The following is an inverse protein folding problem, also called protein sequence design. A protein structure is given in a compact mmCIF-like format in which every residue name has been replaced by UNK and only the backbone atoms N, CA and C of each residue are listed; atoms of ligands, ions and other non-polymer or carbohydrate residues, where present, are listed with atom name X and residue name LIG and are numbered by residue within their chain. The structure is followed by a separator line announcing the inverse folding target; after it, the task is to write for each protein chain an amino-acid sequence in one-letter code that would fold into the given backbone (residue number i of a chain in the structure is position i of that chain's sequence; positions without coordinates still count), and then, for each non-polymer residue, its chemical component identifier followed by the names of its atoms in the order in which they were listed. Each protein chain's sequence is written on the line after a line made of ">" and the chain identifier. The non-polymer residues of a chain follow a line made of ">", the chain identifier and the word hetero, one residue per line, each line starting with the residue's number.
data_IF_803334732874
#
_entry.id   IF_803334732874
#
_cell.length_a   1.000
_cell.length_b   1.000
_cell.length_c   1.000
_cell.angle_alpha   90.00
_cell.angle_beta   90.00
_cell.angle_gamma   90.00
#
_symmetry.space_group_name_H-M   'P 1'
#
loop_
_entity.id
_entity.type
_entity.pdbx_description
1 polymer ?
#
# COMPACT_ATOMS: atom_id res chain seq x y z
N UNK A 1 -6.95 17.52 -2.48
CA UNK A 1 -5.74 17.49 -1.21
C UNK A 1 -4.55 16.50 -1.62
N UNK A 2 -3.12 16.76 -1.35
CA UNK A 2 -1.93 15.62 -1.98
C UNK A 2 -1.03 16.25 -0.44
N UNK A 3 -0.63 14.77 -0.56
CA UNK A 3 0.29 14.80 0.80
C UNK A 3 1.61 15.30 -0.01
N UNK A 4 3.04 16.25 0.67
CA UNK A 4 3.95 16.30 0.61
C UNK A 4 5.50 15.42 1.37
N UNK A 5 6.41 15.28 1.05
CA UNK A 5 7.80 14.60 1.16
C UNK A 5 8.72 14.96 0.82
N UNK A 6 9.53 15.08 1.50
CA UNK A 6 11.51 16.24 1.62
C UNK A 6 12.08 14.97 1.39
N UNK A 7 13.55 15.31 0.63
CA UNK A 7 14.59 14.15 -0.07
C UNK A 7 16.17 14.53 0.65
N UNK A 8 16.33 13.15 1.04
CA UNK A 8 17.94 13.40 1.41
C UNK A 8 18.47 11.90 0.99
N UNK A 9 20.09 12.46 -0.07
CA UNK A 9 20.78 11.05 -0.66
C UNK A 9 21.76 10.15 -0.24
N UNK A 10 21.75 9.29 -0.63
CA UNK A 10 23.10 8.54 -0.54
C UNK A 10 23.22 7.77 -1.99
N UNK A 11 24.41 8.15 -2.96
CA UNK A 11 25.20 7.79 -4.10
C UNK A 11 26.28 6.90 -4.06
N UNK A 12 26.28 6.70 -5.78
CA UNK A 12 27.40 5.80 -6.41
C UNK A 12 27.50 4.01 -5.93
N UNK A 13 27.31 3.51 -7.20
CA UNK A 13 28.24 3.40 -8.49
C UNK A 13 27.38 2.72 -9.97
N UNK A 14 27.98 2.76 -10.60
CA UNK A 14 27.66 2.25 -12.22
C UNK A 14 28.90 1.05 -13.02
N UNK A 15 28.46 -0.07 -13.32
CA UNK A 15 28.58 -0.44 -14.58
C UNK A 15 29.04 -2.17 -14.59
N UNK A 16 27.45 -2.98 -14.86
CA UNK A 16 27.89 -4.42 -15.38
C UNK A 16 26.34 -4.71 -15.22
N UNK A 17 26.27 -5.60 -16.69
CA UNK A 17 25.01 -6.64 -16.84
C UNK A 17 24.03 -6.63 -15.62
N UNK A 18 22.87 -6.20 -15.40
CA UNK A 18 22.09 -6.65 -14.29
C UNK A 18 20.98 -7.51 -14.60
N UNK A 19 21.28 -8.69 -13.79
CA UNK A 19 20.68 -9.83 -13.44
C UNK A 19 18.66 -8.86 -12.95
N UNK A 20 17.47 -9.43 -13.71
CA UNK A 20 16.62 -8.97 -12.95
C UNK A 20 15.95 -8.74 -11.32
N UNK A 21 15.93 -7.16 -11.15
CA UNK A 21 15.35 -6.94 -9.85
C UNK A 21 17.07 -6.48 -8.87
N UNK A 22 16.24 -5.48 -8.57
CA UNK A 22 17.13 -4.52 -7.51
C UNK A 22 18.02 -5.23 -6.59
N UNK A 23 17.08 -6.44 -6.23
CA UNK A 23 17.76 -7.35 -4.84
C UNK A 23 18.83 -8.42 -5.58
N UNK A 24 18.57 -8.55 -6.86
CA UNK A 24 19.61 -10.21 -7.74
C UNK A 24 20.82 -9.61 -8.32
N UNK A 25 21.40 -8.24 -8.02
CA UNK A 25 22.86 -8.07 -8.57
C UNK A 25 23.74 -8.83 -7.54
N UNK A 26 24.62 -10.38 -8.36
CA UNK A 26 25.76 -10.87 -7.82
C UNK A 26 26.44 -9.86 -6.81
N UNK A 27 27.08 -8.79 -7.59
CA UNK A 27 27.80 -8.19 -6.56
C UNK A 27 27.03 -7.23 -5.31
N UNK A 28 25.62 -6.88 -5.19
CA UNK A 28 25.30 -6.50 -4.02
C UNK A 28 24.63 -7.22 -2.93
N UNK A 29 24.75 -8.41 -3.71
CA UNK A 29 24.23 -10.13 -2.54
C UNK A 29 24.46 -10.07 -1.21
N UNK A 30 25.93 -9.42 -0.62
CA UNK A 30 26.15 -9.56 0.40
C UNK A 30 25.69 -8.18 1.39
N UNK A 31 25.25 -7.19 0.91
CA UNK A 31 25.03 -6.01 0.91
C UNK A 31 23.76 -5.71 1.28
N UNK A 32 22.95 -6.83 0.12
CA UNK A 32 21.68 -7.20 0.38
C UNK A 32 21.34 -7.90 1.38
N UNK A 33 21.72 -8.96 1.62
CA UNK A 33 21.73 -9.89 2.96
C UNK A 33 22.42 -9.15 4.45
N UNK A 34 23.12 -8.46 3.60
CA UNK A 34 23.44 -7.87 5.59
C UNK A 34 22.83 -6.71 6.03
N UNK A 35 21.95 -5.98 4.93
CA UNK A 35 20.84 -5.06 5.13
C UNK A 35 19.12 -5.91 5.54
N UNK A 36 18.88 -6.95 4.78
CA UNK A 36 18.07 -8.15 5.69
C UNK A 36 18.26 -8.34 6.93
N UNK A 37 19.67 -8.89 6.98
CA UNK A 37 19.72 -9.07 8.78
C UNK A 37 19.72 -7.91 9.90
N UNK A 38 19.93 -6.91 9.25
CA UNK A 38 19.66 -5.26 10.38
C UNK A 38 18.26 -5.76 10.38
N UNK A 39 17.21 -5.16 9.25
CA UNK A 39 16.34 -5.12 9.77
C UNK A 39 15.29 -6.49 10.79
N UNK A 40 16.38 -7.67 10.39
CA UNK A 40 15.79 -8.73 11.38
C UNK A 40 16.05 -8.66 12.81
N UNK A 41 17.70 -7.69 12.76
CA UNK A 41 18.13 -7.53 13.98
C UNK A 41 16.78 -6.77 14.83
N UNK A 42 16.32 -5.64 14.11
CA UNK A 42 15.65 -4.56 14.62
C UNK A 42 14.31 -5.23 15.30
N UNK A 43 13.48 -6.04 14.46
CA UNK A 43 12.17 -7.45 14.86
C UNK A 43 12.72 -7.40 16.26
N UNK A 44 14.01 -8.10 16.40
CA UNK A 44 14.43 -9.28 17.37
C UNK A 44 14.53 -8.22 18.57
N UNK A 45 15.05 -7.27 18.76
CA UNK A 45 15.69 -6.08 19.47
C UNK A 45 14.63 -5.60 20.25
N UNK A 46 13.39 -5.30 19.44
CA UNK A 46 11.73 -5.21 20.04
C UNK A 46 11.12 -6.03 20.97
N UNK A 47 11.60 -7.10 20.69
CA UNK A 47 10.48 -8.06 21.56
C UNK A 47 11.14 -8.60 22.64
N UNK A 48 12.43 -8.21 22.72
CA UNK A 48 13.42 -8.76 23.78
C UNK A 48 13.41 -7.02 25.12
N UNK A 49 12.83 -6.49 24.54
CA UNK A 49 13.16 -5.12 25.64
C UNK A 49 11.72 -4.77 26.78
N UNK A 50 12.74 -4.81 27.91
CA UNK A 50 12.07 -5.30 29.25
C UNK A 50 10.84 -3.92 29.68
N UNK A 51 10.63 -2.76 28.91
CA UNK A 51 9.82 -1.95 28.95
C UNK A 51 8.55 -1.66 28.83
N UNK A 52 7.77 -2.47 27.74
CA UNK A 52 6.27 -2.35 27.97
C UNK A 52 5.50 -4.05 28.74
N UNK A 53 5.43 -4.11 29.43
CA UNK A 53 4.25 -5.36 29.96
C UNK A 53 2.93 -5.06 29.17
N UNK A 54 2.73 -4.33 27.72
CA UNK A 54 1.22 -4.17 27.44
C UNK A 54 1.54 -4.04 25.28
N UNK A 55 3.01 -4.46 25.28
CA UNK A 55 3.11 -4.31 23.89
C UNK A 55 2.94 -5.65 23.04
N UNK A 56 2.15 -6.86 22.81
CA UNK A 56 2.04 -7.83 22.38
C UNK A 56 2.71 -7.40 20.37
N UNK A 57 2.67 -6.45 20.00
CA UNK A 57 3.22 -6.11 18.56
C UNK A 57 3.88 -6.21 18.44
N UNK A 58 4.27 -6.96 17.20
CA UNK A 58 5.77 -7.03 16.39
C UNK A 58 6.14 -5.53 15.58
N UNK A 59 7.20 -4.92 15.90
CA UNK A 59 7.07 -3.59 15.20
C UNK A 59 8.28 -3.97 14.31
N UNK A 60 8.78 -3.32 13.14
CA UNK A 60 9.40 -3.01 12.17
C UNK A 60 10.19 -2.17 12.70
N UNK A 61 11.55 -1.29 12.39
CA UNK A 61 11.68 -0.03 12.47
C UNK A 61 11.86 0.59 11.13
N UNK A 62 11.14 0.88 10.05
CA UNK A 62 11.18 1.52 9.12
C UNK A 62 12.05 3.29 9.10
N UNK A 63 12.46 3.00 7.70
CA UNK A 63 13.09 4.24 7.40
C UNK A 63 11.95 5.10 7.07
N UNK A 64 12.37 6.56 7.64
CA UNK A 64 11.29 7.57 7.60
C UNK A 64 10.97 8.17 6.16
N UNK A 65 11.90 7.53 5.17
CA UNK A 65 11.90 8.05 3.82
C UNK A 65 11.17 6.20 2.66
N UNK A 66 10.46 7.07 1.63
CA UNK A 66 10.16 6.02 0.90
C UNK A 66 11.34 5.67 -0.26
N UNK A 67 11.87 4.54 -0.82
CA UNK A 67 12.78 4.68 -2.05
C UNK A 67 12.47 4.91 -3.31
N UNK A 68 13.34 6.02 -3.62
CA UNK A 68 13.23 6.87 -4.87
C UNK A 68 13.92 5.85 -5.81
N UNK A 69 13.70 5.67 -7.13
CA UNK A 69 14.08 5.72 -8.26
C UNK A 69 15.06 7.13 -8.91
N UNK A 70 16.66 6.17 -9.06
CA UNK A 70 17.57 7.14 -9.50
C UNK A 70 16.80 7.68 -11.00
N UNK A 71 17.26 9.42 -10.70
CA UNK A 71 17.02 9.59 -12.80
C UNK A 71 17.51 9.08 -14.21
N UNK A 72 16.16 8.29 -14.54
CA UNK A 72 16.57 7.05 -15.43
C UNK A 72 17.06 8.00 -17.01
N UNK A 73 15.76 9.01 -16.74
CA UNK A 73 16.77 10.11 -18.08
C UNK A 73 17.60 10.17 -18.80
N UNK A 74 18.48 10.03 -17.60
CA UNK A 74 20.24 10.78 -18.01
C UNK A 74 20.65 9.30 -18.24
N UNK A 75 20.32 8.48 -18.93
CA UNK A 75 21.23 7.44 -19.54
C UNK A 75 20.43 6.99 -21.06
N UNK A 76 21.78 6.63 -21.61
CA UNK A 76 21.32 6.27 -23.38
C UNK A 76 19.86 5.75 -23.63
N UNK A 77 19.10 5.64 -24.69
CA UNK A 77 17.77 5.11 -24.62
C UNK A 77 17.83 3.96 -24.74
N UNK A 78 18.77 3.30 -25.14
CA UNK A 78 19.00 1.44 -24.67
C UNK A 78 19.06 0.88 -23.68
N UNK A 79 19.92 1.51 -22.80
CA UNK A 79 20.38 1.22 -21.54
C UNK A 79 18.64 1.68 -20.85
N UNK A 80 18.44 3.11 -21.08
CA UNK A 80 17.23 3.12 -20.34
C UNK A 80 16.29 2.37 -20.37
N UNK A 81 15.62 1.97 -22.24
CA UNK A 81 14.68 1.33 -21.99
C UNK A 81 14.98 -0.43 -21.41
N UNK A 82 16.50 -1.18 -20.96
CA UNK A 82 16.38 -1.86 -20.35
C UNK A 82 16.66 -1.75 -19.07
N UNK A 83 16.50 -0.72 -18.42
CA UNK A 83 16.30 -0.44 -16.72
C UNK A 83 14.69 -0.32 -16.49
N UNK A 84 13.96 -0.01 -17.37
CA UNK A 84 12.55 0.33 -17.64
C UNK A 84 12.07 -0.89 -17.92
N UNK A 85 12.23 -1.62 -18.48
CA UNK A 85 11.75 -3.03 -18.45
C UNK A 85 12.02 -3.58 -17.36
N UNK A 86 13.20 -3.79 -16.60
CA UNK A 86 13.86 -4.67 -15.26
C UNK A 86 13.13 -3.97 -14.27
N UNK A 87 13.37 -3.03 -13.90
CA UNK A 87 12.80 -1.90 -12.59
C UNK A 87 11.47 -1.76 -12.94
N UNK A 88 10.35 -1.68 -14.02
CA UNK A 88 9.30 -1.24 -13.90
C UNK A 88 8.18 -2.16 -14.14
N UNK A 89 7.22 -2.19 -13.62
CA UNK A 89 6.30 -2.85 -13.47
C UNK A 89 4.94 -2.68 -14.61
N UNK A 90 5.50 -2.80 -16.03
CA UNK A 90 4.72 -1.84 -17.09
C UNK A 90 3.57 -2.63 -17.29
N UNK A 91 3.43 -3.79 -16.97
CA UNK A 91 2.07 -3.75 -17.29
C UNK A 91 1.07 -2.77 -16.31
N UNK A 92 0.97 -3.19 -14.79
CA UNK A 92 0.33 -2.10 -14.19
C UNK A 92 0.58 -0.74 -14.49
N UNK A 93 1.22 -0.15 -14.73
CA UNK A 93 1.87 0.77 -14.68
C UNK A 93 0.77 1.56 -16.44
N UNK A 94 0.59 0.41 -17.33
CA UNK A 94 -0.21 1.23 -18.46
C UNK A 94 -1.93 0.90 -18.02
N UNK A 95 -2.20 -0.64 -17.15
CA UNK A 95 -3.02 -0.63 -16.98
C UNK A 95 -4.18 0.26 -16.37
N UNK A 96 -3.66 0.83 -14.87
CA UNK A 96 -3.67 1.83 -14.10
C UNK A 96 -3.89 2.98 -14.52
N UNK A 97 -2.80 3.67 -15.77
CA UNK A 97 -2.75 5.20 -16.08
C UNK A 97 -4.10 5.27 -16.87
N UNK A 98 -4.18 3.75 -17.84
CA UNK A 98 -5.05 4.00 -19.03
C UNK A 98 -6.93 3.57 -18.17
N UNK A 99 -6.97 3.43 -17.19
CA UNK A 99 -7.98 3.26 -16.21
C UNK A 99 -8.38 4.86 -15.28
N UNK A 100 -7.41 5.58 -15.77
CA UNK A 100 -7.51 6.58 -14.53
C UNK A 100 -7.11 6.78 -13.56
N UNK A 101 -6.54 5.49 -12.86
CA UNK A 101 -6.31 5.41 -11.33
C UNK A 101 -4.87 5.95 -11.07
N UNK A 102 -4.10 5.84 -12.12
CA UNK A 102 -2.77 6.49 -11.54
C UNK A 102 -2.61 7.13 -12.17
N UNK A 103 -1.14 8.44 -12.01
CA UNK A 103 -0.92 9.94 -12.55
C UNK A 103 -1.62 10.08 -13.32
N UNK A 104 -2.68 10.20 -12.77
CA UNK A 104 -3.67 11.43 -13.31
C UNK A 104 -3.83 12.87 -12.67
N UNK A 105 -2.86 12.74 -11.45
CA UNK A 105 -2.67 13.70 -11.25
C UNK A 105 -1.52 14.74 -11.55
N UNK A 106 -0.68 13.89 -12.42
CA UNK A 106 0.46 14.33 -12.90
C UNK A 106 0.21 14.92 -13.92
N UNK A 107 -1.24 14.81 -14.97
CA UNK A 107 -0.94 15.03 -15.97
C UNK A 107 -2.47 16.48 -15.66
N UNK A 108 -2.70 16.44 -14.71
CA UNK A 108 -3.58 18.29 -14.15
C UNK A 108 -1.85 19.11 -13.57
N UNK A 109 -0.92 18.54 -13.60
CA UNK A 109 0.16 19.17 -12.95
C UNK A 109 0.22 19.33 -11.47
N UNK A 110 -0.42 18.88 -11.04
CA UNK A 110 -0.61 19.02 -9.04
C UNK A 110 1.00 17.97 -9.06
N UNK A 111 1.39 17.01 -9.24
CA UNK A 111 2.09 16.22 -7.98
C UNK A 111 3.51 15.92 -9.93
N UNK A 112 4.29 14.85 -9.22
CA UNK A 112 5.01 14.46 -10.16
C UNK A 112 4.31 12.77 -10.33
N UNK A 113 4.74 11.90 -11.68
CA UNK A 113 4.54 10.66 -11.62
C UNK A 113 5.32 9.53 -11.12
N UNK A 114 4.32 8.39 -10.53
CA UNK A 114 4.78 7.66 -9.44
C UNK A 114 5.00 6.22 -10.95
N UNK A 115 5.74 5.54 -10.07
CA UNK A 115 6.69 4.03 -10.96
C UNK A 115 6.08 3.14 -10.01
N UNK A 116 5.23 1.96 -10.35
CA UNK A 116 5.47 0.79 -9.89
C UNK A 116 6.52 0.02 -9.95
N UNK A 117 7.56 -0.86 -8.93
CA UNK A 117 8.51 -1.10 -9.40
C UNK A 117 8.21 -2.85 -9.23
N UNK A 118 9.08 -3.25 -10.10
CA UNK A 118 8.82 -4.72 -10.77
C UNK A 118 8.76 -5.80 -9.45
N UNK A 119 7.75 -6.36 -9.07
CA UNK A 119 7.89 -7.32 -8.00
C UNK A 119 7.57 -8.50 -7.97
N UNK A 120 8.78 -9.79 -7.51
CA UNK A 120 8.03 -11.20 -7.68
C UNK A 120 6.53 -11.68 -7.23
N UNK A 121 5.99 -12.73 -8.35
CA UNK A 121 5.10 -12.98 -8.43
C UNK A 121 4.91 -14.51 -7.37
N UNK A 122 5.62 -14.73 -6.24
CA UNK A 122 5.38 -16.13 -5.31
C UNK A 122 4.89 -16.32 -4.14
N UNK A 123 3.36 -14.83 -4.51
CA UNK A 123 2.34 -15.36 -3.09
C UNK A 123 2.99 -14.15 -2.33
N UNK A 124 4.47 -13.67 -2.09
CA UNK A 124 4.67 -12.62 -1.26
C UNK A 124 4.33 -10.94 -1.81
N UNK A 125 3.87 -11.06 -2.70
CA UNK A 125 3.79 -9.48 -3.61
C UNK A 125 3.76 -8.68 -2.40
N UNK A 126 2.86 -8.58 -1.86
CA UNK A 126 2.77 -7.30 -1.24
C UNK A 126 3.80 -6.80 0.00
N UNK A 127 4.29 -7.52 0.46
CA UNK A 127 5.55 -8.00 1.16
C UNK A 127 6.57 -7.66 0.46
N UNK A 128 7.26 -7.78 -0.47
CA UNK A 128 8.03 -7.73 -0.98
C UNK A 128 8.11 -6.57 -2.00
N UNK A 129 6.97 -5.81 -2.50
CA UNK A 129 6.56 -4.36 -2.56
C UNK A 129 6.66 -3.18 -1.37
N UNK A 130 6.07 -3.95 -0.41
CA UNK A 130 6.79 -2.72 0.67
C UNK A 130 8.15 -3.08 1.36
N UNK A 131 8.43 -4.27 1.09
CA UNK A 131 10.21 -4.47 1.35
C UNK A 131 10.86 -3.32 0.62
N UNK A 132 10.47 -3.70 -0.90
CA UNK A 132 10.95 -2.76 -1.92
C UNK A 132 10.75 -1.49 -1.98
N UNK A 133 9.87 -1.09 -1.33
CA UNK A 133 8.98 0.80 -1.21
C UNK A 133 10.21 1.39 0.47
N UNK A 134 10.52 0.32 0.87
CA UNK A 134 11.22 0.94 2.05
C UNK A 134 12.66 0.77 1.93
N UNK A 135 13.00 -0.40 1.42
CA UNK A 135 14.59 -0.59 1.45
C UNK A 135 15.21 -0.84 0.10
N UNK A 136 14.18 -1.18 -0.48
CA UNK A 136 14.94 -1.43 -2.34
C UNK A 136 15.33 -2.79 -2.55
N UNK A 137 14.89 -3.48 -1.31
CA UNK A 137 15.16 -4.97 -1.73
C UNK A 137 14.05 -5.49 -1.47
N UNK A 138 13.37 -7.08 -2.10
CA UNK A 138 12.71 -7.98 -1.80
C UNK A 138 12.77 -8.62 -0.25
N UNK A 139 11.46 -8.89 0.54
CA UNK A 139 11.40 -9.36 1.44
C UNK A 139 11.48 -11.46 1.53
N UNK A 140 12.81 -11.08 1.09
CA UNK A 140 13.28 -13.12 0.86
C UNK A 140 13.52 -14.08 2.28
N UNK A 141 14.13 -13.24 3.62
CA UNK A 141 14.01 -13.73 4.73
C UNK A 141 12.76 -13.71 5.16
N UNK A 142 11.44 -13.63 4.70
CA UNK A 142 10.01 -13.68 5.23
C UNK A 142 10.21 -12.64 6.51
N UNK A 143 10.24 -11.54 6.69
CA UNK A 143 10.47 -11.04 7.75
C UNK A 143 9.57 -10.07 8.46
N UNK A 144 8.66 -9.53 7.07
CA UNK A 144 7.54 -8.76 7.27
C UNK A 144 6.60 -10.25 7.29
N UNK A 145 6.45 -10.88 6.42
CA UNK A 145 5.39 -11.80 6.60
C UNK A 145 5.42 -12.68 7.97
N UNK A 146 6.56 -12.89 8.70
CA UNK A 146 6.82 -13.19 10.00
C UNK A 146 5.89 -12.45 11.02
N UNK A 147 6.59 -10.93 11.20
CA UNK A 147 6.35 -10.07 11.46
C UNK A 147 4.56 -9.67 11.50
N UNK A 148 3.82 -10.02 10.37
CA UNK A 148 2.26 -9.73 9.89
C UNK A 148 1.76 -10.77 10.50
N UNK A 149 1.88 -11.39 10.32
CA UNK A 149 1.41 -13.46 10.84
C UNK A 149 2.01 -13.30 12.31
N UNK A 150 2.63 -12.85 12.87
CA UNK A 150 2.68 -12.53 14.87
C UNK A 150 1.45 -11.90 15.07
N UNK A 151 1.63 -10.91 14.71
CA UNK A 151 0.90 -9.58 15.10
C UNK A 151 -0.56 -9.71 14.78
N UNK A 152 -0.85 -10.70 14.24
CA UNK A 152 -2.09 -10.63 13.68
C UNK A 152 -2.55 -12.09 14.59
N UNK A 153 -1.74 -13.37 14.29
CA UNK A 153 -2.05 -14.27 15.24
C UNK A 153 -1.95 -14.21 17.25
N UNK A 154 -1.34 -12.72 17.52
CA UNK A 154 -1.44 -11.93 19.12
C UNK A 154 -2.18 -10.96 19.02
N UNK A 155 -2.96 -11.33 17.86
CA UNK A 155 -4.34 -9.99 18.13
C UNK A 155 -5.53 -10.92 19.01
N UNK A 156 -5.96 -10.40 19.73
CA UNK A 156 -6.85 -11.60 20.52
C UNK A 156 -8.00 -11.50 19.62
N UNK A 157 -8.88 -12.44 19.75
CA UNK A 157 -10.01 -12.73 19.42
C UNK A 157 -11.15 -12.07 19.45
N UNK A 158 -10.94 -11.31 20.35
CA UNK A 158 -11.68 -9.89 20.66
C UNK A 158 -11.14 -8.49 20.68
N UNK A 159 -10.09 -8.48 20.59
CA UNK A 159 -9.29 -7.46 20.59
C UNK A 159 -9.71 -6.34 19.22
N UNK A 160 -8.67 -4.99 19.05
CA UNK A 160 -9.40 -4.16 17.95
C UNK A 160 -9.19 -4.67 16.46
N UNK A 161 -8.35 -5.17 16.45
CA UNK A 161 -8.39 -5.60 14.79
C UNK A 161 -9.20 -6.90 14.37
N UNK A 162 -9.77 -7.50 15.76
CA UNK A 162 -10.83 -8.46 14.86
C UNK A 162 -11.89 -7.62 15.04
N UNK A 163 -12.33 -7.01 15.74
CA UNK A 163 -13.74 -5.80 15.82
C UNK A 163 -13.55 -4.89 14.43
N UNK A 164 -12.62 -4.34 14.28
CA UNK A 164 -12.75 -4.06 12.84
C UNK A 164 -12.51 -4.47 11.57
N UNK A 165 -12.36 -5.86 11.68
CA UNK A 165 -12.24 -6.46 10.66
C UNK A 165 -13.81 -7.07 10.58
N UNK A 166 -14.14 -8.01 11.83
CA UNK A 166 -15.48 -8.29 11.76
C UNK A 166 -16.79 -7.17 11.97
N UNK A 167 -16.34 -6.03 11.70
CA UNK A 167 -17.35 -4.87 11.51
C UNK A 167 -17.54 -5.16 10.28
N UNK A 168 -15.90 -4.68 9.61
CA UNK A 168 -16.02 -3.96 8.20
C UNK A 168 -16.34 -5.19 6.74
N UNK A 169 -16.31 -6.84 7.61
CA UNK A 169 -17.17 -7.93 7.23
C UNK A 169 -18.47 -8.10 7.00
N UNK A 170 -19.01 -7.68 8.23
CA UNK A 170 -20.35 -7.61 8.48
C UNK A 170 -20.91 -6.48 7.49
N UNK A 171 -20.59 -5.34 7.49
CA UNK A 171 -20.93 -4.30 6.12
C UNK A 171 -21.31 -5.15 4.87
N UNK A 172 -20.08 -5.85 4.52
CA UNK A 172 -19.60 -6.55 3.24
C UNK A 172 -20.99 -7.71 2.63
N UNK A 173 -21.04 -8.18 3.89
CA UNK A 173 -21.91 -9.69 4.09
C UNK A 173 -23.62 -9.19 4.14
N UNK A 174 -23.98 -7.80 4.55
CA UNK A 174 -25.12 -7.14 4.53
C UNK A 174 -25.44 -7.10 3.34
N UNK A 175 -24.51 -6.77 2.33
CA UNK A 175 -25.37 -6.79 0.67
C UNK A 175 -25.43 -8.27 0.11
N UNK A 176 -24.75 -8.81 0.60
CA UNK A 176 -25.54 -9.73 -0.23
C UNK A 176 -26.90 -11.08 1.14
N UNK A 177 -26.76 -10.40 2.09
CA UNK A 177 -28.03 -10.70 2.74
C UNK A 177 -26.90 -12.15 3.22
N UNK A 178 -25.65 -11.83 3.50
CA UNK A 178 -24.78 -12.96 4.45
C UNK A 178 -24.63 -12.89 5.46
N UNK A 179 -25.08 -14.08 6.53
CA UNK A 179 -25.19 -13.75 8.21
C UNK A 179 -23.96 -15.25 8.83
N UNK A 180 -23.05 -14.80 9.39
CA UNK A 180 -21.87 -15.24 10.00
C UNK A 180 -22.49 -15.68 11.10
N UNK A 181 -22.77 -17.14 11.57
CA UNK A 181 -22.63 -17.74 12.68
C UNK A 181 -21.44 -17.32 13.43
N UNK A 182 -21.28 -17.75 14.71
CA UNK A 182 -19.75 -17.26 15.92
C UNK A 182 -18.63 -18.46 15.05
N UNK A 183 -19.05 -19.69 14.82
CA UNK A 183 -18.25 -20.43 14.56
C UNK A 183 -17.52 -20.51 13.35
N UNK A 184 -18.53 -19.92 12.10
CA UNK A 184 -18.16 -19.68 10.69
C UNK A 184 -17.76 -17.98 10.66
N UNK A 185 -17.61 -16.76 11.74
CA UNK A 185 -16.72 -16.06 12.26
C UNK A 185 -15.30 -16.68 12.39
N UNK A 186 -15.03 -17.34 13.40
CA UNK A 186 -13.98 -17.96 13.98
C UNK A 186 -13.28 -18.98 12.84
N UNK A 187 -13.83 -19.63 11.85
CA UNK A 187 -13.42 -20.25 11.01
C UNK A 187 -12.49 -19.15 9.36
N UNK A 188 -13.53 -17.86 9.30
CA UNK A 188 -12.80 -16.94 8.73
C UNK A 188 -11.60 -16.35 9.07
N UNK A 189 -11.76 -16.37 10.33
CA UNK A 189 -10.34 -15.50 11.59
C UNK A 189 -9.35 -16.33 10.68
N UNK A 190 -9.41 -17.95 11.39
CA UNK A 190 -8.45 -19.19 10.86
C UNK A 190 -8.13 -19.11 9.90
N UNK A 191 -8.83 -18.81 8.86
CA UNK A 191 -8.39 -18.66 7.87
C UNK A 191 -7.34 -17.44 6.75
N UNK A 192 -7.85 -16.18 7.64
CA UNK A 192 -6.78 -15.40 7.29
C UNK A 192 -5.35 -15.27 8.17
N UNK A 193 -5.55 -16.03 9.67
CA UNK A 193 -4.18 -16.32 10.17
C UNK A 193 -3.42 -17.08 9.38
N UNK A 194 -4.41 -18.24 8.66
CA UNK A 194 -3.33 -19.41 8.02
C UNK A 194 -2.59 -18.82 6.71
N UNK A 195 -3.44 -17.75 5.73
CA UNK A 195 -2.83 -16.58 4.43
C UNK A 195 -1.76 -16.20 5.18
N UNK A 196 -1.57 -15.80 6.21
CA UNK A 196 -0.65 -14.74 6.83
C UNK A 196 0.67 -15.94 7.02
N UNK A 197 0.30 -16.51 6.71
CA UNK A 197 1.56 -18.06 7.60
C UNK A 197 3.03 -17.93 6.47
N UNK A 198 3.97 -18.42 7.21
CA UNK A 198 5.22 -18.77 5.97
C UNK A 198 5.47 -19.96 5.50
N UNK A 199 4.43 -20.59 6.00
CA UNK A 199 4.32 -22.01 5.25
C UNK A 199 4.06 -21.81 4.22
N UNK A 200 5.13 -22.13 3.18
CA UNK A 200 4.87 -22.29 1.70
C UNK A 200 3.21 -23.31 1.13
N UNK A 201 2.31 -23.03 0.48
CA UNK A 201 1.77 -23.85 -0.30
C UNK A 201 2.46 -25.15 -0.58
N UNK A 202 1.82 -26.29 -0.38
CA UNK A 202 2.25 -27.56 -0.24
C UNK A 202 1.14 -27.95 -1.67
N UNK A 203 1.89 -28.21 -3.13
CA UNK A 203 1.40 -28.62 -4.22
C UNK A 203 1.73 -30.18 -3.52
N UNK A 204 1.00 -31.19 -4.05
CA UNK A 204 0.90 -32.50 -4.04
C UNK A 204 1.59 -32.80 -5.97
N UNK A 205 2.53 -32.93 -5.47
CA UNK A 205 3.06 -33.52 -7.19
C UNK A 205 3.99 -32.70 -8.07
N UNK A 206 4.23 -31.22 -7.58
CA UNK A 206 5.38 -29.96 -7.95
C UNK A 206 6.66 -30.50 -7.95
N UNK A 207 7.37 -30.74 -8.63
CA UNK A 207 9.15 -30.44 -8.39
C UNK A 207 9.42 -29.66 -7.72
N UNK A 208 10.26 -29.77 -6.31
CA UNK A 208 10.63 -28.82 -5.29
C UNK A 208 11.27 -27.84 -5.76
N UNK A 209 11.17 -26.78 -6.53
CA UNK A 209 12.49 -25.86 -7.11
C UNK A 209 11.52 -24.17 -7.13
N UNK A 210 10.61 -24.22 -6.95
CA UNK A 210 9.76 -22.99 -6.74
C UNK A 210 8.82 -22.79 -5.43
N UNK A 211 9.00 -22.13 -4.62
CA UNK A 211 8.62 -22.14 -2.95
C UNK A 211 7.23 -20.66 -3.60
N UNK A 212 6.12 -21.16 -3.64
CA UNK A 212 5.03 -20.00 -3.42
C UNK A 212 4.45 -19.82 -2.09
N UNK A 213 3.86 -18.52 -1.94
CA UNK A 213 2.87 -18.33 -0.39
C UNK A 213 1.48 -18.15 -0.51
N UNK A 214 0.63 -18.10 0.24
CA UNK A 214 -0.73 -17.88 0.06
C UNK A 214 -1.00 -15.99 -0.11
N UNK A 215 -1.80 -15.76 -0.81
CA UNK A 215 -1.77 -14.51 -1.59
C UNK A 215 -2.91 -14.01 -0.36
N UNK A 216 -2.36 -12.46 0.11
CA UNK A 216 -3.38 -11.54 0.99
C UNK A 216 -3.82 -11.07 0.91
N UNK A 217 -4.63 -10.65 1.99
CA UNK A 217 -6.10 -9.66 1.47
C UNK A 217 -6.16 -8.80 2.25
N UNK A 218 -7.07 -7.62 2.10
CA UNK A 218 -7.06 -6.12 2.62
C UNK A 218 -6.81 -6.47 4.01
N UNK A 219 -6.82 -7.22 4.82
CA UNK A 219 -7.02 -7.07 6.40
C UNK A 219 -5.16 -7.17 6.24
N UNK A 220 -4.38 -7.68 5.92
CA UNK A 220 -3.39 -8.46 5.98
C UNK A 220 -2.72 -6.94 5.76
N UNK A 221 -3.04 -5.72 4.67
CA UNK A 221 -2.35 -4.65 4.42
C UNK A 221 -2.95 -3.80 5.48
N UNK A 222 -3.67 -3.70 5.94
CA UNK A 222 -4.09 -3.18 7.48
C UNK A 222 -3.17 -3.01 8.46
N UNK A 223 -3.13 -4.89 8.92
CA UNK A 223 -2.04 -5.56 9.40
C UNK A 223 -0.24 -4.60 9.26
N UNK A 224 -0.17 -4.52 7.96
CA UNK A 224 1.34 -4.47 7.44
C UNK A 224 1.24 -3.37 7.99
N UNK A 225 0.39 -1.70 7.68
CA UNK A 225 0.71 -0.68 8.42
C UNK A 225 0.50 -0.34 9.82
N UNK A 226 -0.21 -1.30 10.90
CA UNK A 226 0.16 -1.46 12.12
C UNK A 226 1.78 -2.32 12.19
N UNK A 227 2.47 -2.97 11.57
CA UNK A 227 3.68 -4.05 11.81
C UNK A 227 4.70 -2.85 11.27
N UNK A 228 4.72 -1.71 10.58
CA UNK A 228 5.42 -0.73 10.07
C UNK A 228 5.29 0.57 10.69
N UNK A 229 4.06 0.40 11.74
CA UNK A 229 3.90 2.34 12.38
C UNK A 229 3.67 3.32 11.16
N UNK A 230 3.62 2.72 10.02
CA UNK A 230 3.51 3.92 9.04
C UNK A 230 2.09 3.20 7.96
N UNK A 231 1.22 4.41 7.71
CA UNK A 231 0.50 4.41 7.00
C UNK A 231 0.37 4.19 5.54
N UNK A 232 -0.08 2.92 4.43
CA UNK A 232 -0.22 2.43 3.63
C UNK A 232 -1.24 2.96 2.79
N UNK A 233 -1.02 3.61 1.47
CA UNK A 233 -1.73 4.47 0.53
C UNK A 233 -1.67 3.50 -0.98
N UNK A 234 -2.45 2.15 -0.88
CA UNK A 234 -2.79 1.47 -2.20
C UNK A 234 -3.89 2.29 -3.29
N UNK A 235 -3.19 2.37 -4.40
CA UNK A 235 -3.92 2.45 -5.89
C UNK A 235 -3.56 1.61 -6.93
N UNK A 236 -5.54 1.47 -7.30
CA UNK A 236 -6.11 0.10 -7.60
C UNK A 236 -7.28 0.64 -8.52
N UNK A 237 -7.67 -0.15 -9.41
CA UNK A 237 -8.94 -0.15 -9.88
C UNK A 237 -9.90 -0.24 -8.73
N UNK A 238 -11.03 -0.14 -9.10
CA UNK A 238 -12.47 -0.60 -8.50
C UNK A 238 -13.14 -1.65 -8.68
N UNK A 239 -13.15 -2.21 -9.90
CA UNK A 239 -13.66 -3.14 -10.67
C UNK A 239 -12.68 -4.08 -11.37
N UNK A 240 -12.81 -5.44 -10.73
CA UNK A 240 -11.92 -6.31 -12.38
C UNK A 240 -13.09 -6.04 -13.32
N UNK A 241 -12.33 -6.29 -14.55
CA UNK A 241 -12.76 -6.55 -15.51
C UNK A 241 -12.95 -8.19 -16.46
N UNK A 242 -13.27 -8.57 -16.92
CA UNK A 242 -13.40 -10.06 -17.86
C UNK A 242 -12.32 -9.45 -19.38
N UNK A 243 -12.30 -10.80 -19.85
CA UNK A 243 -11.48 -10.63 -20.99
C UNK A 243 -12.14 -9.88 -22.18
N UNK A 244 -14.01 -9.97 -22.05
CA UNK A 244 -14.73 -9.01 -22.89
C UNK A 244 -14.41 -7.29 -22.59
N UNK A 245 -13.74 -7.01 -21.14
CA UNK A 245 -13.74 -5.82 -20.59
C UNK A 245 -15.14 -5.41 -19.38
N UNK A 246 -15.91 -6.68 -19.60
CA UNK A 246 -17.06 -6.50 -18.64
C UNK A 246 -17.01 -6.10 -17.23
N UNK A 247 -17.59 -5.63 -16.55
CA UNK A 247 -17.61 -5.63 -14.63
C UNK A 247 -17.87 -7.03 -14.16
N UNK A 248 -16.72 -7.40 -13.30
CA UNK A 248 -16.55 -8.93 -13.13
C UNK A 248 -16.72 -9.05 -11.98
N UNK A 249 -15.80 -8.20 -10.80
CA UNK A 249 -15.60 -8.07 -9.46
C UNK A 249 -15.67 -6.67 -8.71
N UNK A 250 -15.65 -6.11 -7.49
CA UNK A 250 -14.92 -5.20 -7.01
C UNK A 250 -13.84 -5.92 -7.08
N UNK A 251 -12.50 -4.65 -7.26
CA UNK A 251 -11.52 -4.66 -6.26
C UNK A 251 -11.41 -4.35 -4.60
N UNK A 252 -11.13 -4.58 -3.54
CA UNK A 252 -11.40 -4.20 -2.35
C UNK A 252 -10.08 -3.91 -1.91
N UNK A 253 -8.89 -3.61 -2.71
CA UNK A 253 -7.50 -3.49 -2.03
C UNK A 253 -7.39 -1.59 -1.98
N UNK A 254 -8.24 -1.01 -2.49
CA UNK A 254 -7.65 0.31 -3.21
C UNK A 254 -8.52 1.48 -2.20
N UNK A 255 -7.57 2.41 -1.70
CA UNK A 255 -7.23 2.99 -0.65
C UNK A 255 -6.39 3.57 0.69
N UNK A 256 -7.08 4.09 1.77
CA UNK A 256 -5.97 4.26 3.06
C UNK A 256 -5.96 3.25 3.87
N UNK A 257 -4.91 2.37 4.60
CA UNK A 257 -5.11 1.74 5.56
C UNK A 257 -3.97 2.71 6.58
N UNK A 258 -4.63 2.97 7.67
CA UNK A 258 -3.61 3.59 8.81
C UNK A 258 -3.07 2.76 10.04
N UNK A 259 -2.45 2.81 10.61
CA UNK A 259 -2.00 2.18 11.83
C UNK A 259 -3.20 2.43 13.37
N UNK A 260 -4.24 2.49 12.84
CA UNK A 260 -5.14 2.75 14.05
C UNK A 260 -5.06 2.25 15.38
N UNK A 261 -4.49 1.26 15.71
CA UNK A 261 -3.84 0.80 17.11
C UNK A 261 -2.80 0.77 17.50
N UNK A 262 -1.63 2.09 16.71
CA UNK A 262 -0.72 2.57 17.60
C UNK A 262 -1.44 3.93 17.48
N UNK A 263 -0.60 4.62 18.61
CA UNK A 263 -0.51 5.98 18.82
C UNK A 263 -0.13 6.63 17.46
N UNK A 264 -0.68 8.28 16.96
CA UNK A 264 -0.07 8.68 15.92
C UNK A 264 0.97 9.31 16.09
N UNK A 265 1.49 9.99 17.14
CA UNK A 265 3.02 10.06 17.70
C UNK A 265 4.09 9.30 17.83
N UNK A 266 4.18 7.91 17.64
CA UNK A 266 4.78 6.64 17.42
C UNK A 266 4.91 6.30 15.38
N UNK A 267 4.22 7.01 14.83
CA UNK A 267 3.91 6.57 13.65
C UNK A 267 4.44 7.36 12.33
N UNK A 268 5.26 6.87 11.53
CA UNK A 268 5.65 7.73 10.03
C UNK A 268 4.43 8.46 9.67
N UNK A 269 4.69 9.43 9.61
CA UNK A 269 3.44 10.53 8.41
C UNK A 269 3.33 10.33 7.17
N UNK A 270 4.74 9.72 6.56
CA UNK A 270 4.89 9.67 4.99
C UNK A 270 4.38 8.13 4.74
N UNK A 271 3.54 8.08 3.68
CA UNK A 271 2.64 6.57 4.07
C UNK A 271 3.95 5.90 3.20
N UNK A 272 3.57 4.48 2.88
CA UNK A 272 4.17 3.82 1.84
C UNK A 272 3.11 3.34 0.88
N UNK A 273 3.55 3.79 -0.69
CA UNK A 273 2.72 3.45 -1.40
C UNK A 273 2.69 2.70 -2.57
N UNK A 274 1.85 1.90 -2.52
CA UNK A 274 1.89 0.55 -3.06
C UNK A 274 0.25 0.62 -4.49
N UNK A 275 0.72 0.01 -5.64
CA UNK A 275 0.01 -0.40 -6.31
C UNK A 275 -0.67 -1.29 -6.36
N UNK A 276 -2.42 -1.82 -7.09
CA UNK A 276 -2.50 -3.65 -6.66
C UNK A 276 -3.21 -3.70 -8.26
N UNK A 277 -2.92 -4.15 -9.28
CA UNK A 277 -3.12 -4.88 -10.19
C UNK A 277 -3.16 -6.12 -10.83
N UNK A 278 -4.11 -6.83 -11.40
CA UNK A 278 -3.90 -8.63 -12.06
C UNK A 278 -3.53 -8.85 -10.50
N UNK A 279 -3.79 -9.36 -9.37
CA UNK A 279 -3.43 -9.73 -8.27
C UNK A 279 -2.02 -9.83 -7.90
N UNK A 280 -1.60 -7.92 -8.35
CA UNK A 280 -0.26 -8.55 -7.96
C UNK A 280 0.16 -7.01 -7.52
N UNK A 281 0.78 -6.94 -6.23
CA UNK A 281 0.98 -6.06 -5.51
C UNK A 281 2.65 -5.48 -5.87
N UNK A 282 2.67 -4.13 -6.19
CA UNK A 282 3.99 -3.29 -6.63
C UNK A 282 3.99 -2.26 -5.90
N UNK A 283 5.25 -1.68 -5.46
CA UNK A 283 5.67 -0.34 -4.79
C UNK A 283 5.64 0.54 -5.44
N UNK A 284 4.94 1.80 -5.25
CA UNK A 284 4.65 2.72 -5.97
C UNK A 284 5.40 3.68 -5.81
N UNK A 285 6.71 4.02 -6.14
CA UNK A 285 7.91 5.26 -6.18
C UNK A 285 7.75 6.46 -6.89
N UNK A 286 8.20 7.41 -6.29
CA UNK A 286 8.58 8.48 -7.37
C UNK A 286 10.23 7.79 -7.87
N UNK A 287 10.52 9.07 -8.91
CA UNK A 287 11.90 9.14 -9.58
C UNK A 287 12.38 10.23 -9.33
N UNK A 288 13.76 10.57 -9.04
CA UNK A 288 14.38 11.76 -8.63
C UNK A 288 14.32 12.49 -10.11
N UNK A 289 13.70 13.70 -9.71
CA UNK A 289 13.40 15.13 -10.50
C UNK A 289 14.17 16.03 -10.38
N UNK A 290 14.09 17.07 -10.83
CA UNK A 290 15.19 18.47 -10.93
C UNK A 290 14.15 18.78 -10.02
N UNK A 291 14.26 18.85 -8.70
CA UNK A 291 13.49 20.01 -7.95
C UNK A 291 13.46 21.41 -8.27
N UNK A 292 12.29 21.20 -8.84
CA UNK A 292 11.70 23.12 -8.82
C UNK A 292 11.09 23.38 -7.48
N UNK A 293 11.61 24.49 -7.36
CA UNK A 293 11.30 25.32 -5.90
C UNK A 293 9.25 25.46 -5.93
N UNK A 294 8.58 25.09 -7.06
CA UNK A 294 7.38 25.46 -7.09
C UNK A 294 6.82 23.81 -6.85
N UNK A 295 7.22 22.75 -6.68
CA UNK A 295 6.84 21.50 -6.68
C UNK A 295 6.61 20.77 -5.56
N UNK A 296 5.68 20.12 -5.20
CA UNK A 296 6.40 18.92 -4.14
C UNK A 296 7.14 17.92 -4.55
N UNK A 297 8.10 17.82 -3.20
CA UNK A 297 9.07 16.69 -3.72
C UNK A 297 7.74 15.23 -2.99
N UNK A 298 7.67 14.47 -3.97
CA UNK A 298 6.76 13.30 -3.82
C UNK A 298 5.61 13.71 -3.27
N UNK A 299 4.09 13.11 -3.92
CA UNK A 299 2.88 13.69 -3.26
C UNK A 299 1.81 12.33 -4.18
N UNK A 300 0.74 12.30 -3.43
CA UNK A 300 0.08 11.26 -3.43
C UNK A 300 -1.32 11.65 -3.37
N UNK A 301 -2.03 12.08 -4.35
CA UNK A 301 -3.62 12.58 -4.12
C UNK A 301 -4.49 11.46 -3.02
N UNK A 302 -5.35 12.17 -1.80
CA UNK A 302 -6.03 11.24 -1.21
C UNK A 302 -7.36 11.20 -1.51
N UNK A 303 -7.67 11.64 -2.94
CA UNK A 303 -9.07 11.63 -3.22
C UNK A 303 -8.73 10.65 -4.77
N UNK A 304 -10.06 10.19 -5.35
CA UNK A 304 -10.29 9.80 -6.48
C UNK A 304 -10.18 11.05 -7.84
N UNK A 305 -10.18 10.69 -9.10
CA UNK A 305 -10.10 11.58 -10.13
C UNK A 305 -11.19 12.21 -9.58
N UNK A 306 -12.68 12.02 -9.21
CA UNK A 306 -13.92 12.59 -9.36
C UNK A 306 -13.38 13.53 -8.03
N UNK A 307 -12.49 13.42 -7.52
CA UNK A 307 -12.15 14.73 -6.11
C UNK A 307 -12.94 13.87 -4.77
N UNK A 308 -13.51 12.83 -5.01
CA UNK A 308 -14.18 11.80 -4.03
C UNK A 308 -12.65 11.36 -2.77
N UNK A 309 -13.17 11.93 -1.15
CA UNK A 309 -12.21 10.73 -0.47
C UNK A 309 -11.98 9.38 -0.59
N UNK A 310 -10.81 9.11 -1.05
CA UNK A 310 -10.63 7.73 -1.15
C UNK A 310 -10.94 6.99 0.31
N UNK A 311 -11.31 5.09 -0.01
CA UNK A 311 -12.05 4.37 1.17
C UNK A 311 -10.77 4.37 1.79
N UNK A 312 -11.15 4.98 3.43
CA UNK A 312 -10.74 4.22 4.13
C UNK A 312 -10.75 3.25 5.31
N UNK A 313 -10.19 2.44 4.78
CA UNK A 313 -9.61 0.77 5.31
C UNK A 313 -10.26 0.57 7.00
N UNK A 314 -11.03 -0.07 7.30
CA UNK A 314 -11.35 -0.62 8.99
C UNK A 314 -11.24 0.53 10.20
N UNK A 315 -11.75 1.88 9.59
CA UNK A 315 -11.60 2.91 10.35
C UNK A 315 -12.25 2.68 11.32
N UNK A 316 -13.06 1.99 11.38
CA UNK A 316 -14.25 2.28 12.43
C UNK A 316 -14.11 0.67 13.17
N UNK A 317 -13.90 0.98 14.65
CA UNK A 317 -14.19 -0.11 15.72
C UNK A 317 -14.92 -0.11 16.24
N UNK A 318 -15.92 -0.13 16.62
CA UNK A 318 -17.38 -0.55 17.24
C UNK A 318 -17.08 -0.40 18.83
N UNK A 319 -15.69 -1.13 18.90
CA UNK A 319 -15.64 -1.40 20.36
C UNK A 319 -15.73 -2.36 21.59
N UNK A 320 -15.21 -2.78 22.52
CA UNK A 320 -15.12 -3.75 23.31
C UNK A 320 -16.93 -4.07 24.09
N UNK A 321 -17.31 -3.21 24.02
CA UNK A 321 -19.08 -3.42 24.35
C UNK A 321 -19.80 -3.35 23.30
N UNK A 322 -19.48 -3.40 22.51
CA UNK A 322 -20.48 -3.68 20.96
C UNK A 322 -20.88 -5.23 21.13
N UNK A 323 -22.55 -5.58 21.30
CA UNK A 323 -22.98 -6.42 21.17
C UNK A 323 -23.48 -7.32 20.03
N UNK A 324 -22.83 -8.11 19.22
CA UNK A 324 -22.76 -8.92 18.00
C UNK A 324 -24.27 -9.96 17.42
N UNK A 325 -24.73 -9.72 17.12
CA UNK A 325 -25.92 -10.34 16.59
C UNK A 325 -27.00 -9.09 16.79
N UNK A 326 -27.10 -8.16 18.01
CA UNK A 326 -28.06 -7.20 17.86
C UNK A 326 -27.94 -5.49 17.96
N UNK A 327 -26.28 -5.36 17.86
CA UNK A 327 -26.36 -3.77 18.10
C UNK A 327 -26.05 -3.14 16.58
N UNK A 328 -25.56 -4.43 15.53
CA UNK A 328 -25.26 -3.82 14.01
C UNK A 328 -26.95 -3.96 13.25
N UNK A 329 -27.38 -4.09 14.46
CA UNK A 329 -29.17 -4.56 13.33
C UNK A 329 -29.91 -3.00 13.90
N UNK A 330 -29.30 -2.43 14.50
CA UNK A 330 -30.03 -0.88 14.71
C UNK A 330 -29.23 0.07 14.49
N UNK A 331 -29.94 0.59 13.38
CA UNK A 331 -29.63 2.13 12.58
C UNK A 331 -29.06 2.75 13.75
N UNK A 332 -29.71 3.25 14.39
CA UNK A 332 -29.22 4.24 15.07
C UNK A 332 -27.40 3.86 15.84
N UNK A 333 -27.75 2.69 16.71
CA UNK A 333 -26.24 2.38 16.51
C UNK A 333 -24.97 2.22 15.22
N UNK A 334 -25.59 2.41 14.51
CA UNK A 334 -24.80 1.55 13.54
C UNK A 334 -24.31 3.58 12.14
N UNK A 335 -25.68 3.88 12.20
CA UNK A 335 -25.33 5.71 12.05
C UNK A 335 -23.97 6.51 13.07
N UNK A 336 -24.51 5.92 14.18
CA UNK A 336 -23.24 6.77 15.20
C UNK A 336 -22.06 5.98 15.01
N UNK A 337 -21.49 5.12 14.34
CA UNK A 337 -20.43 4.67 14.01
C UNK A 337 -20.04 5.18 12.42
N UNK A 338 -20.78 5.86 11.95
CA UNK A 338 -20.18 6.05 11.03
C UNK A 338 -19.87 7.56 10.57
N UNK A 339 -18.73 7.46 10.35
CA UNK A 339 -17.98 8.83 10.23
C UNK A 339 -18.36 9.74 9.08
N UNK A 340 -18.35 11.25 9.31
CA UNK A 340 -18.29 12.21 8.08
C UNK A 340 -17.57 12.10 7.49
N UNK A 341 -17.63 13.02 5.93
CA UNK A 341 -15.75 13.24 5.44
C UNK A 341 -14.91 14.13 6.50
N UNK A 342 -15.33 14.77 6.95
CA UNK A 342 -14.71 15.73 7.74
C UNK A 342 -13.66 15.17 8.65
N UNK A 343 -14.44 14.55 9.51
CA UNK A 343 -13.83 13.30 10.43
C UNK A 343 -13.19 12.42 10.19
N UNK A 344 -13.44 11.63 8.62
CA UNK A 344 -12.55 10.92 8.67
C UNK A 344 -11.07 12.09 8.34
N UNK A 345 -11.35 12.65 7.53
CA UNK A 345 -9.94 13.87 7.03
C UNK A 345 -9.14 14.15 7.98
N UNK A 346 -9.96 14.43 9.23
CA UNK A 346 -9.23 14.66 11.21
C UNK A 346 -8.07 13.53 11.33
N UNK A 347 -9.13 12.53 11.40
CA UNK A 347 -8.37 11.45 11.04
C UNK A 347 -7.10 11.01 10.64
N UNK A 348 -7.56 11.14 9.27
CA UNK A 348 -6.23 10.74 8.06
C UNK A 348 -5.34 11.88 8.73
N UNK A 349 -5.63 13.37 9.24
CA UNK A 349 -4.34 14.13 9.36
C UNK A 349 -3.73 14.04 10.55
N UNK A 350 -4.08 13.01 11.08
CA UNK A 350 -3.20 12.43 12.78
C UNK A 350 -2.40 12.15 12.39
N UNK A 351 -2.02 10.76 10.71
CA UNK A 351 -1.26 9.87 10.83
C UNK A 351 -1.00 10.54 9.37
N UNK A 352 -1.26 11.78 8.56
CA UNK A 352 -0.32 11.67 7.31
C UNK A 352 0.11 13.73 7.69
N UNK A 353 0.91 13.61 6.56
CA UNK A 353 1.20 15.10 6.49
C UNK A 353 0.55 15.09 5.39
N UNK A 354 -0.93 16.11 5.42
CA UNK A 354 -2.05 16.47 4.75
C UNK A 354 -1.82 17.81 4.13
N UNK A 355 -1.79 18.42 2.36
CA UNK A 355 -1.78 19.79 2.23
C UNK A 355 -2.59 19.75 0.95
N UNK A 356 -3.15 21.23 0.84
CA UNK A 356 -4.31 21.27 0.01
C UNK A 356 -3.58 21.69 -1.26
N UNK A 357 -3.48 21.20 -2.56
CA UNK A 357 -2.72 21.69 -3.70
C UNK A 357 -3.25 22.31 -5.11
N UNK A 358 -3.56 23.36 -4.83
CA UNK A 358 -4.95 23.93 -6.12
C UNK A 358 -3.55 23.14 -7.13
N UNK A 359 -4.98 23.17 -7.99
CA UNK A 359 -5.16 22.36 -9.32
C UNK A 359 -4.81 23.82 -10.32
N UNK A 360 -3.96 23.94 -11.20
CA UNK A 360 -3.76 24.93 -12.29
C UNK A 360 -5.37 24.66 -13.12
N UNK A 361 -6.38 25.66 -13.03
CA UNK A 361 -7.57 26.01 -14.16
C UNK A 361 -6.97 25.72 -15.44
N UNK A 362 -7.38 24.70 -16.18
CA UNK A 362 -7.13 24.40 -17.55
C UNK A 362 -6.65 25.67 -18.25
N UNK A 363 -5.92 26.15 -19.05
CA UNK A 363 -6.23 27.43 -19.77
C UNK A 363 -7.38 27.42 -20.71
N UNK A 364 -8.31 28.77 -20.59
CA UNK A 364 -9.00 28.79 -21.46
C UNK A 364 -8.57 29.26 -23.00
N UNK A 365 -9.42 27.81 -23.61
CA UNK A 365 -9.38 28.24 -25.14
C UNK A 365 -9.25 29.51 -25.55
N UNK A 366 -8.37 30.53 -25.87
CA UNK A 366 -8.39 31.24 -26.08
C UNK A 366 -9.02 31.10 -28.05
N UNK A 367 -10.68 31.68 -27.91
CA UNK A 367 -11.36 31.59 -28.84
C UNK A 367 -10.31 32.20 -30.37
N UNK A 368 -10.16 31.82 -31.33
CA UNK A 368 -9.72 32.69 -32.50
C UNK A 368 -10.21 33.91 -32.42
N UNK A 369 -10.32 34.63 -32.34
CA UNK A 369 -10.35 36.02 -32.76
C UNK A 369 -10.39 35.96 -33.99
N UNK A 370 -11.90 35.45 -35.16
CA UNK A 370 -11.95 35.99 -36.69
C UNK A 370 -11.52 37.52 -36.85
N UNK A 371 -10.41 38.08 -37.02
CA UNK A 371 -10.47 39.15 -37.45
C UNK A 371 -10.74 39.05 -39.33
N UNK A 372 -11.99 39.24 -39.12
CA UNK A 372 -12.57 39.56 -40.46
C UNK A 372 -12.45 40.72 -40.63
N UNK A 373 -11.16 41.16 -41.22
CA UNK A 373 -11.07 42.77 -41.56
C UNK A 373 -11.97 42.69 -43.02
N UNK A 374 -12.88 43.08 -43.30
CA UNK A 374 -14.07 43.87 -44.19
C UNK A 374 -12.84 44.48 -45.21
N UNK A 375 -12.25 44.49 -46.29
CA UNK A 375 -12.04 45.10 -47.24
C UNK A 375 -12.88 45.10 -48.55
#
# INVERSE_FOLDING_TARGET
>A
MFLLWEIRYLSSFLGRRLLRGLSKTSENIQLVNKARDLVLGDIVENRDSPTHEQSTQHFVETPEYTFILPDLTKYPEDFRAFLHKDLIETSTLVSLEQAGRLNWWADIRACQRLLPLATTGDGNCLLHAASLGMWGFHDRLLTLRKALHTTLSNAQAQGPLWRRWRWHQTLLNKQSGLIYDDKEWRTEWDSLLRLASSEPRTAPGEKAEEVFYESLEELHVFVLAHVLRRPVIVVADTILKDSNGDALAPIPFGGIYLPLECSPCHCHRSPLLLTYDAAHFSALVPMEGTASAVRPAAACPLVDPEFRLLPVHFLVDPGPQFVWGRDELDPQKVNNLELATDDQLAVISRYLEVQRVLIPKAPLAVGEDDDEATG
#
